data_IF_599033137961
#
_entry.id   IF_599033137961
#
_cell.length_a   1.000
_cell.length_b   1.000
_cell.length_c   1.000
_cell.angle_alpha   90.00
_cell.angle_beta   90.00
_cell.angle_gamma   90.00
#
_symmetry.space_group_name_H-M   'P 1'
#
loop_
_entity.id
_entity.type
_entity.pdbx_description
1 polymer ?
#
# COMPACT_ATOMS: atom_id res chain seq x y z
N UNK A 1 -21.06 -13.23 4.02
CA UNK A 1 -22.18 -14.75 3.99
C UNK A 1 -23.79 -14.58 4.09
N UNK A 2 -24.74 -14.88 3.16
CA UNK A 2 -25.89 -14.25 2.69
C UNK A 2 -26.65 -16.20 2.74
N UNK A 3 -27.46 -15.83 4.01
CA UNK A 3 -28.42 -16.90 3.77
C UNK A 3 -29.92 -16.67 3.12
N UNK A 4 -30.23 -17.65 2.29
CA UNK A 4 -31.57 -17.57 1.67
C UNK A 4 -32.71 -18.28 2.52
N UNK A 5 -33.86 -18.27 2.65
CA UNK A 5 -34.28 -19.26 3.57
C UNK A 5 -36.15 -18.29 3.90
N UNK A 6 -36.59 -19.75 3.69
CA UNK A 6 -38.28 -18.97 3.51
C UNK A 6 -38.80 -18.35 4.30
N UNK A 7 -38.07 -18.58 6.29
CA UNK A 7 -38.68 -18.08 7.10
C UNK A 7 -37.39 -17.20 7.69
N UNK A 8 -37.37 -15.93 8.06
CA UNK A 8 -36.04 -15.25 9.15
C UNK A 8 -35.75 -16.66 9.93
N UNK A 9 -34.52 -17.05 9.39
CA UNK A 9 -33.25 -17.82 10.10
C UNK A 9 -32.81 -17.06 11.82
N UNK A 10 -33.30 -17.00 12.61
CA UNK A 10 -33.52 -16.27 14.16
C UNK A 10 -31.52 -16.84 14.48
N UNK A 11 -30.60 -16.55 13.55
CA UNK A 11 -29.70 -17.08 13.46
C UNK A 11 -28.47 -15.68 13.43
N UNK A 12 -28.12 -15.25 14.87
CA UNK A 12 -26.91 -14.45 15.26
C UNK A 12 -25.57 -15.30 14.44
N UNK A 13 -25.09 -14.41 13.16
CA UNK A 13 -23.71 -15.01 12.59
C UNK A 13 -23.06 -13.75 13.42
N UNK A 14 -22.10 -14.35 14.58
CA UNK A 14 -20.80 -13.72 15.08
C UNK A 14 -19.36 -13.85 13.91
N UNK A 15 -19.63 -12.96 13.58
CA UNK A 15 -17.92 -12.65 13.07
C UNK A 15 -16.91 -12.02 13.62
N UNK A 16 -16.15 -12.24 13.34
CA UNK A 16 -14.92 -11.68 14.32
C UNK A 16 -14.58 -9.94 14.18
N UNK A 17 -14.53 -9.53 15.74
CA UNK A 17 -14.34 -8.13 15.76
C UNK A 17 -13.68 -7.60 15.30
N UNK A 18 -12.56 -8.17 14.75
CA UNK A 18 -11.31 -8.04 13.56
C UNK A 18 -10.84 -9.18 12.48
N UNK A 19 -11.47 -8.56 11.40
CA UNK A 19 -11.13 -9.20 10.12
C UNK A 19 -9.72 -9.47 9.97
N UNK A 20 -8.56 -9.72 9.86
CA UNK A 20 -7.69 -9.84 9.88
C UNK A 20 -7.13 -9.14 8.50
N UNK A 21 -6.66 -8.35 8.27
CA UNK A 21 -6.68 -7.33 7.08
C UNK A 21 -5.24 -7.68 6.90
N UNK A 22 -4.59 -7.94 5.49
CA UNK A 22 -3.70 -7.83 4.34
C UNK A 22 -3.30 -6.60 3.89
N UNK A 23 -2.42 -6.04 4.39
CA UNK A 23 -1.95 -4.78 3.42
C UNK A 23 -0.81 -5.83 2.04
N UNK A 24 -0.76 -4.85 1.24
CA UNK A 24 -0.16 -5.06 0.10
C UNK A 24 0.41 -4.12 -0.78
N UNK A 25 1.54 -4.05 -1.09
CA UNK A 25 2.25 -3.03 -1.94
C UNK A 25 1.95 -3.74 -3.58
N UNK A 26 2.24 -2.34 -4.19
CA UNK A 26 2.05 -2.61 -5.78
C UNK A 26 2.61 -1.50 -6.50
N UNK A 27 3.48 -1.80 -7.35
CA UNK A 27 3.65 -0.68 -8.02
C UNK A 27 2.96 -1.14 -9.64
N UNK A 28 2.17 -0.11 -10.44
CA UNK A 28 1.86 0.11 -11.71
C UNK A 28 2.48 0.75 -12.99
N UNK A 29 2.92 0.60 -13.51
CA UNK A 29 3.53 1.29 -14.95
C UNK A 29 2.71 0.84 -16.18
N UNK A 30 3.19 1.30 -17.22
CA UNK A 30 2.90 1.62 -18.75
C UNK A 30 3.08 -0.05 -19.32
N UNK A 31 4.27 -0.56 -18.60
CA UNK A 31 4.21 -1.96 -19.31
C UNK A 31 4.32 -3.04 -18.37
N UNK A 32 3.45 -2.82 -16.91
CA UNK A 32 3.01 -4.00 -16.85
C UNK A 32 2.92 -3.85 -15.08
N UNK A 33 2.38 -4.59 -14.26
CA UNK A 33 2.72 -4.43 -12.44
C UNK A 33 3.76 -5.06 -11.96
N UNK A 34 4.28 -4.21 -11.16
CA UNK A 34 4.93 -4.26 -9.81
C UNK A 34 4.72 -4.89 -9.04
N UNK A 35 5.25 -6.16 -9.12
CA UNK A 35 4.50 -7.05 -8.18
C UNK A 35 3.51 -6.74 -6.88
N UNK A 36 3.02 -7.83 -6.08
CA UNK A 36 2.28 -7.74 -4.94
C UNK A 36 3.54 -8.18 -3.78
N UNK A 37 3.56 -6.98 -3.18
CA UNK A 37 4.57 -7.01 -2.23
C UNK A 37 3.26 -7.23 -0.96
N UNK A 38 3.89 -8.39 0.11
CA UNK A 38 3.25 -8.64 1.19
C UNK A 38 4.14 -8.54 2.29
N UNK A 39 3.63 -7.32 3.64
CA UNK A 39 4.41 -7.24 4.85
C UNK A 39 3.77 -8.51 5.62
N UNK A 40 5.28 -9.44 5.73
CA UNK A 40 5.18 -10.19 6.62
C UNK A 40 6.14 -10.42 7.37
N UNK A 41 6.12 -11.14 8.79
CA UNK A 41 7.51 -10.95 9.60
C UNK A 41 8.15 -12.24 9.55
N UNK A 42 9.24 -12.65 10.00
CA UNK A 42 9.25 -13.89 10.33
C UNK A 42 8.87 -14.89 10.35
N UNK A 43 7.56 -14.76 11.38
CA UNK A 43 6.68 -15.48 12.01
C UNK A 43 5.70 -15.59 10.98
N UNK A 44 5.57 -15.20 10.07
CA UNK A 44 4.91 -15.47 9.12
C UNK A 44 3.17 -14.54 9.30
N UNK A 45 3.65 -13.62 9.78
CA UNK A 45 1.91 -12.51 10.11
C UNK A 45 2.39 -11.69 9.23
N UNK A 46 0.60 -10.99 9.04
CA UNK A 46 0.63 -9.53 8.51
C UNK A 46 1.06 -8.59 9.24
N UNK A 47 1.75 -7.92 9.34
CA UNK A 47 2.10 -6.61 9.67
C UNK A 47 1.64 -5.01 9.29
N UNK A 48 1.92 -4.31 10.12
CA UNK A 48 1.32 -2.94 9.90
C UNK A 48 2.84 -2.59 8.94
N UNK A 49 1.95 -1.31 8.18
CA UNK A 49 3.06 -1.38 7.20
C UNK A 49 3.53 0.26 8.19
N UNK A 50 4.77 0.33 8.63
CA UNK A 50 5.29 1.39 9.00
C UNK A 50 6.09 2.41 8.41
N UNK A 51 6.51 3.02 8.35
CA UNK A 51 7.50 4.25 7.84
C UNK A 51 8.96 3.53 6.78
N UNK A 52 9.42 2.97 8.14
CA UNK A 52 10.73 2.11 7.99
C UNK A 52 10.55 0.90 6.50
N UNK A 53 9.48 0.58 6.96
CA UNK A 53 9.32 -0.75 6.22
C UNK A 53 8.88 -0.39 4.78
N UNK A 54 8.21 0.81 4.67
CA UNK A 54 7.80 1.59 3.30
C UNK A 54 9.33 2.12 2.34
N UNK A 55 9.84 2.95 3.55
CA UNK A 55 11.25 3.12 2.55
C UNK A 55 12.14 2.05 2.35
N UNK A 56 12.28 1.14 2.97
CA UNK A 56 13.14 -0.10 2.44
C UNK A 56 12.77 -0.52 1.11
N UNK A 57 11.10 -0.79 1.06
CA UNK A 57 10.58 -1.26 -0.14
C UNK A 57 10.88 -0.29 -1.29
N UNK A 58 10.73 0.94 -1.35
CA UNK A 58 10.70 1.87 -2.02
C UNK A 58 12.35 1.89 -2.57
N UNK A 59 13.04 2.02 -1.36
CA UNK A 59 14.48 1.74 -2.11
C UNK A 59 15.18 0.48 -2.45
N UNK A 60 14.39 -0.65 -2.59
CA UNK A 60 14.53 -1.70 -3.00
C UNK A 60 14.43 -2.24 -4.40
N UNK A 61 12.81 -1.72 -4.40
CA UNK A 61 12.42 -1.67 -5.79
C UNK A 61 12.58 -0.48 -6.72
N UNK A 62 12.88 0.52 -6.09
CA UNK A 62 13.22 1.44 -6.87
C UNK A 62 14.85 1.85 -6.91
N UNK A 63 15.46 1.06 -7.08
CA UNK A 63 17.28 0.74 -7.15
C UNK A 63 17.58 0.51 -8.29
N UNK A 64 16.14 -0.26 -9.27
CA UNK A 64 15.98 -0.43 -10.14
C UNK A 64 16.01 0.45 -11.36
N UNK A 65 16.59 1.86 -11.82
CA UNK A 65 16.24 2.96 -12.78
C UNK A 65 15.03 2.49 -13.85
N UNK A 66 13.92 2.98 -13.15
CA UNK A 66 12.83 2.54 -13.90
C UNK A 66 11.91 4.10 -13.86
N UNK A 67 11.87 4.17 -15.33
CA UNK A 67 11.29 5.65 -15.97
C UNK A 67 9.48 5.42 -15.22
N UNK A 68 9.22 5.86 -14.09
CA UNK A 68 8.15 5.97 -13.57
C UNK A 68 7.74 7.14 -14.29
N UNK A 69 6.44 7.73 -14.80
CA UNK A 69 6.15 8.70 -15.37
C UNK A 69 5.48 9.39 -14.05
N UNK A 70 4.33 8.82 -13.09
CA UNK A 70 3.59 9.00 -12.43
C UNK A 70 3.78 8.20 -11.01
N UNK A 71 3.88 8.57 -9.63
CA UNK A 71 3.57 7.79 -8.60
C UNK A 71 2.04 8.15 -8.41
N UNK A 72 1.24 7.25 -8.52
CA UNK A 72 -0.12 7.97 -7.40
C UNK A 72 -0.52 6.83 -6.68
N UNK A 73 -0.03 7.71 -4.94
CA UNK A 73 -0.18 6.99 -4.16
C UNK A 73 -1.62 7.32 -3.07
N UNK A 74 -2.51 6.26 -2.99
CA UNK A 74 -3.04 5.84 -1.96
C UNK A 74 -3.36 6.77 -0.30
N UNK A 75 -4.07 7.31 0.11
CA UNK A 75 -4.02 8.42 1.30
C UNK A 75 -3.52 7.51 2.67
N UNK A 76 -2.65 6.26 2.88
CA UNK A 76 -2.30 5.86 4.09
C UNK A 76 -0.82 6.79 4.39
N UNK A 77 -0.90 6.92 5.41
CA UNK A 77 0.21 8.09 6.46
C UNK A 77 1.43 7.90 6.14
N UNK A 78 2.18 6.74 6.15
CA UNK A 78 3.49 6.99 5.38
C UNK A 78 3.75 7.43 4.50
N UNK A 79 2.88 7.22 3.14
CA UNK A 79 2.88 8.17 1.79
C UNK A 79 3.31 9.27 2.04
N UNK A 80 2.46 9.93 3.06
CA UNK A 80 2.42 11.65 2.91
C UNK A 80 3.78 12.31 3.92
N UNK A 81 4.20 11.03 4.60
CA UNK A 81 5.36 11.57 5.68
C UNK A 81 5.98 11.93 4.93
N UNK A 82 6.97 13.26 5.76
CA UNK A 82 7.90 14.04 4.89
C UNK A 82 9.55 13.31 4.29
N UNK A 83 9.81 12.48 5.29
CA UNK A 83 10.85 11.50 4.80
C UNK A 83 10.69 10.63 3.60
N UNK A 84 9.47 10.03 3.08
CA UNK A 84 8.78 9.31 2.08
C UNK A 84 9.06 10.78 0.61
N UNK A 85 8.35 11.34 0.96
CA UNK A 85 8.29 12.45 0.21
C UNK A 85 9.47 13.29 -0.49
N UNK A 86 10.52 13.42 0.70
CA UNK A 86 11.90 13.99 0.24
C UNK A 86 12.88 12.87 -0.14
N UNK A 87 12.69 11.35 -0.10
CA UNK A 87 13.21 10.06 -0.77
C UNK A 87 12.60 10.17 -2.33
N UNK A 88 11.47 10.53 -2.26
CA UNK A 88 10.67 10.72 -3.88
C UNK A 88 11.12 11.62 -4.39
N UNK A 89 10.84 13.15 -4.18
CA UNK A 89 11.19 14.26 -4.71
C UNK A 89 12.96 14.19 -4.91
N UNK A 90 13.16 13.19 -4.53
CA UNK A 90 15.22 13.25 -4.84
C UNK A 90 15.04 12.41 -6.15
N UNK A 91 14.30 11.31 -6.40
CA UNK A 91 14.24 10.36 -7.75
C UNK A 91 13.25 10.51 -8.89
N UNK A 92 12.13 11.59 -8.09
CA UNK A 92 10.77 12.40 -9.28
C UNK A 92 10.98 13.25 -9.65
N UNK A 93 12.12 14.05 -8.64
CA UNK A 93 11.68 15.70 -9.28
C UNK A 93 10.29 16.50 -9.04
N UNK A 94 9.79 16.72 -10.16
CA UNK A 94 8.38 17.91 -10.22
C UNK A 94 7.26 16.62 -10.78
N UNK A 95 7.79 15.64 -11.37
CA UNK A 95 6.78 14.07 -11.57
C UNK A 95 5.85 13.72 -10.44
N UNK A 96 5.93 14.47 -9.08
CA UNK A 96 5.50 13.35 -8.45
C UNK A 96 4.48 14.10 -7.89
N UNK A 97 3.36 13.62 -7.54
CA UNK A 97 2.18 13.92 -7.40
C UNK A 97 1.54 13.34 -5.97
N UNK A 98 1.67 14.02 -4.95
CA UNK A 98 1.28 13.23 -3.81
C UNK A 98 1.04 14.74 -2.59
N UNK A 99 0.49 14.46 -1.61
CA UNK A 99 -0.23 15.38 -0.80
C UNK A 99 1.29 15.27 0.27
N UNK A 100 1.75 16.90 0.17
CA UNK A 100 2.60 17.62 0.27
C UNK A 100 3.83 17.20 -0.56
N UNK A 101 3.85 16.64 -1.58
CA UNK A 101 5.02 17.03 -3.10
C UNK A 101 4.85 18.49 -3.58
N UNK A 102 5.29 18.11 -4.58
CA UNK A 102 6.17 19.64 -5.48
C UNK A 102 4.29 19.83 -5.65
N UNK A 103 3.93 21.32 -5.83
CA UNK A 103 3.15 22.40 -6.15
C UNK A 103 3.64 23.04 -7.52
N UNK A 104 3.07 22.10 -8.59
CA UNK A 104 2.63 23.14 -9.94
C UNK A 104 2.13 23.75 -10.01
#
# INVERSE_FOLDING_TARGET
MRYWAGKNPRVIHEAPLHTQNIIVWCGLHANGVIGPHFFIDDDNRHVTVNRNRYTAITTDFFGLNWKIWTWTICGFTSHTANVTIDLLKSKFGERLISRNGPVN
#
